data_IF_688320612550
#
_entry.id   IF_688320612550
#
_cell.length_a   1.000
_cell.length_b   1.000
_cell.length_c   1.000
_cell.angle_alpha   90.00
_cell.angle_beta   90.00
_cell.angle_gamma   90.00
#
_symmetry.space_group_name_H-M   'P 1'
#
loop_
_entity.id
_entity.type
_entity.pdbx_description
1 polymer ?
#
# COMPACT_ATOMS: atom_id res chain seq x y z
N UNK A 1 -4.90 -8.90 -8.94
CA UNK A 1 -3.77 -7.67 -8.68
C UNK A 1 -2.89 -7.69 -9.91
N UNK A 2 -2.34 -9.00 -10.64
CA UNK A 2 -1.22 -8.41 -12.30
C UNK A 2 -2.03 -8.96 -13.28
N UNK A 3 -2.82 -9.96 -13.18
CA UNK A 3 -3.76 -9.72 -14.40
C UNK A 3 -4.43 -9.08 -14.97
N UNK A 4 -4.99 -8.36 -14.18
CA UNK A 4 -5.93 -7.17 -14.27
C UNK A 4 -4.88 -6.05 -15.21
N UNK A 5 -3.95 -5.73 -14.86
CA UNK A 5 -2.79 -4.55 -15.55
C UNK A 5 -2.22 -5.67 -16.62
N UNK A 6 -2.47 -6.54 -16.72
CA UNK A 6 -1.75 -7.35 -18.02
C UNK A 6 -2.76 -7.32 -18.81
N UNK A 7 -4.39 -7.47 -18.69
CA UNK A 7 -5.32 -7.81 -19.35
C UNK A 7 -5.73 -6.35 -20.01
N UNK A 8 -5.69 -5.07 -19.21
CA UNK A 8 -6.61 -4.16 -19.37
C UNK A 8 -5.58 -3.13 -19.63
N UNK A 9 -3.96 -3.30 -19.71
CA UNK A 9 -2.77 -2.21 -19.60
C UNK A 9 -3.37 -0.53 -19.96
N UNK A 10 -3.46 -0.40 -18.62
CA UNK A 10 -4.15 0.69 -18.52
C UNK A 10 -3.38 2.17 -18.53
N UNK A 11 -3.98 3.39 -19.34
CA UNK A 11 -3.34 4.42 -19.50
C UNK A 11 -3.08 5.43 -18.61
N UNK A 12 -1.64 5.92 -17.57
CA UNK A 12 -1.80 6.36 -16.77
C UNK A 12 -1.35 8.09 -17.72
N UNK A 13 -1.87 9.00 -17.26
CA UNK A 13 -1.36 10.46 -17.74
C UNK A 13 0.02 10.57 -16.97
N UNK A 14 0.57 11.34 -18.13
CA UNK A 14 2.27 11.20 -17.50
C UNK A 14 2.37 11.71 -16.10
N UNK A 15 0.96 13.09 -15.83
CA UNK A 15 1.78 14.06 -14.64
C UNK A 15 1.21 13.41 -13.27
N UNK A 16 0.47 12.13 -13.28
CA UNK A 16 0.55 10.96 -12.22
C UNK A 16 1.57 10.10 -12.20
N UNK A 17 2.56 9.93 -13.34
CA UNK A 17 3.37 8.64 -13.33
C UNK A 17 4.37 8.80 -12.19
N UNK A 18 4.83 9.64 -11.40
CA UNK A 18 5.53 9.68 -9.88
C UNK A 18 5.51 9.69 -9.38
N UNK A 19 3.55 9.69 -9.06
CA UNK A 19 3.23 9.49 -7.68
C UNK A 19 3.01 7.92 -7.91
N UNK A 20 2.67 7.38 -9.25
CA UNK A 20 2.09 6.21 -9.12
C UNK A 20 3.13 5.58 -8.94
N UNK A 21 4.30 5.88 -9.37
CA UNK A 21 5.24 4.80 -9.08
C UNK A 21 5.83 5.26 -7.52
N UNK A 22 5.59 6.12 -6.60
CA UNK A 22 5.92 6.41 -5.33
C UNK A 22 5.18 5.63 -4.77
N UNK A 23 4.03 5.40 -5.29
CA UNK A 23 2.90 4.54 -4.58
C UNK A 23 3.06 3.04 -5.13
N UNK A 24 3.80 2.54 -5.84
CA UNK A 24 4.82 1.12 -5.40
C UNK A 24 5.63 1.11 -4.95
N UNK A 25 6.39 2.27 -4.85
CA UNK A 25 7.59 1.68 -3.90
C UNK A 25 7.04 1.81 -1.71
N UNK A 26 6.37 2.84 -1.83
CA UNK A 26 5.60 2.60 -0.39
C UNK A 26 4.84 1.52 -0.26
N UNK A 27 4.19 0.68 -1.29
CA UNK A 27 3.23 -0.68 -1.18
C UNK A 27 4.33 -1.51 -0.91
N UNK A 28 5.76 -2.04 -1.59
CA UNK A 28 6.69 -2.39 -1.65
C UNK A 28 7.34 -2.88 -0.11
N UNK A 29 7.64 -1.31 -0.04
CA UNK A 29 8.25 -1.18 1.57
C UNK A 29 7.10 -1.59 2.91
N UNK A 30 5.70 -1.17 2.73
CA UNK A 30 4.99 -2.05 3.91
C UNK A 30 4.89 -3.31 4.03
N UNK A 31 5.34 -3.95 2.42
CA UNK A 31 5.37 -5.41 2.58
C UNK A 31 6.76 -6.06 3.06
N UNK A 32 7.58 -5.18 2.88
CA UNK A 32 9.02 -5.39 3.20
C UNK A 32 9.37 -5.58 4.90
N UNK A 33 8.75 -4.77 5.32
CA UNK A 33 8.34 -4.01 7.20
C UNK A 33 7.73 -5.40 8.06
N UNK A 34 6.67 -6.13 6.96
CA UNK A 34 5.74 -7.00 7.14
C UNK A 34 6.16 -7.89 7.20
N UNK A 35 7.27 -8.51 6.12
CA UNK A 35 8.49 -9.81 6.37
C UNK A 35 8.90 -9.97 7.25
N UNK A 36 9.61 -8.52 7.89
CA UNK A 36 10.68 -8.11 9.16
C UNK A 36 10.08 -8.47 10.35
N UNK A 37 8.40 -8.53 10.42
CA UNK A 37 7.47 -8.41 11.32
C UNK A 37 7.09 -9.68 11.93
N UNK A 38 6.91 -10.34 10.66
CA UNK A 38 6.62 -11.87 11.11
C UNK A 38 7.99 -12.64 11.24
N UNK A 39 9.07 -12.49 10.38
CA UNK A 39 10.39 -13.07 10.97
C UNK A 39 10.97 -12.48 12.88
N UNK A 40 10.74 -11.46 13.06
CA UNK A 40 10.62 -10.76 14.27
C UNK A 40 10.02 -11.99 15.31
N UNK A 41 8.96 -11.98 14.85
CA UNK A 41 7.84 -12.70 15.98
C UNK A 41 8.88 -14.10 15.95
N UNK A 42 9.53 -14.76 15.64
CA UNK A 42 10.09 -16.17 15.41
C UNK A 42 11.17 -15.58 16.68
N UNK A 43 12.17 -14.74 16.19
CA UNK A 43 13.48 -14.63 16.34
C UNK A 43 13.99 -13.35 17.45
N UNK A 44 13.06 -12.38 17.80
CA UNK A 44 13.44 -11.51 18.42
C UNK A 44 11.76 -10.50 18.95
N UNK A 45 11.39 -10.58 19.95
CA UNK A 45 9.98 -10.40 20.13
C UNK A 45 10.43 -8.56 20.63
N UNK A 46 11.13 -8.23 20.69
CA UNK A 46 11.43 -6.86 21.07
C UNK A 46 11.35 -6.12 19.77
N UNK A 47 11.95 -6.44 18.71
CA UNK A 47 12.23 -5.85 17.18
C UNK A 47 10.31 -5.44 16.62
N UNK A 48 9.61 -6.87 17.26
CA UNK A 48 8.30 -6.69 16.71
C UNK A 48 7.31 -5.43 16.59
N UNK A 49 7.44 -4.58 17.53
CA UNK A 49 6.81 -3.21 17.68
C UNK A 49 7.24 -2.38 16.41
N UNK A 50 8.77 -2.11 16.43
CA UNK A 50 9.10 -1.31 15.38
C UNK A 50 8.99 -1.38 14.06
N UNK A 51 9.39 -2.98 13.85
CA UNK A 51 9.12 -3.22 12.03
C UNK A 51 7.21 -2.92 12.18
N UNK A 52 6.05 -3.06 13.04
CA UNK A 52 5.03 -2.89 12.87
C UNK A 52 4.64 -0.92 12.70
N UNK A 53 5.37 -0.39 13.84
CA UNK A 53 4.96 0.86 13.53
C UNK A 53 5.51 1.27 11.99
N UNK A 54 6.55 0.48 11.41
CA UNK A 54 6.78 1.03 10.54
C UNK A 54 6.05 0.88 8.78
N UNK A 55 5.51 -0.60 8.93
CA UNK A 55 4.50 -0.92 8.87
C UNK A 55 3.12 0.01 8.14
N UNK A 56 2.77 0.21 9.52
CA UNK A 56 1.77 1.85 9.68
C UNK A 56 1.55 2.98 8.93
N UNK A 57 3.12 3.20 8.64
CA UNK A 57 3.90 4.19 8.52
C UNK A 57 3.30 4.01 6.60
N UNK A 58 3.97 3.25 6.35
CA UNK A 58 4.09 3.03 5.17
C UNK A 58 2.84 2.91 4.21
N UNK A 59 1.75 2.56 4.97
CA UNK A 59 0.59 2.39 4.96
C UNK A 59 -0.26 3.82 4.38
N UNK A 60 0.13 5.04 5.69
CA UNK A 60 -0.27 6.22 5.85
C UNK A 60 -0.13 7.22 4.47
N UNK A 61 1.57 6.81 4.27
CA UNK A 61 2.27 7.17 3.10
C UNK A 61 1.18 6.65 1.77
N UNK A 62 0.76 5.58 2.00
CA UNK A 62 0.62 4.88 0.36
C UNK A 62 -1.07 5.31 0.29
N UNK A 63 -1.38 5.84 1.23
CA UNK A 63 -2.97 6.17 1.47
C UNK A 63 -2.88 7.65 0.98
N UNK A 64 -2.28 8.36 1.50
CA UNK A 64 -1.55 10.03 1.15
C UNK A 64 -2.17 9.98 -0.83
N UNK A 65 -0.88 9.23 -0.90
CA UNK A 65 -0.04 9.10 -2.23
C UNK A 65 -1.51 8.92 -3.33
N UNK A 66 -2.16 7.98 -2.97
CA UNK A 66 -3.49 7.25 -3.07
C UNK A 66 -4.77 8.24 -3.51
N UNK A 67 -4.95 9.00 -2.54
CA UNK A 67 -5.62 10.42 -2.67
C UNK A 67 -5.32 11.21 -3.32
N UNK A 68 -3.74 11.95 -3.37
CA UNK A 68 -3.39 13.08 -4.33
C UNK A 68 -3.50 12.61 -5.74
N UNK A 69 -3.52 11.02 -6.04
CA UNK A 69 -3.69 10.72 -7.12
C UNK A 69 -5.22 10.62 -7.91
N UNK A 70 -5.72 10.16 -6.71
CA UNK A 70 -7.19 10.31 -6.74
C UNK A 70 -8.16 11.34 -7.14
N UNK A 71 -7.52 12.79 -6.28
CA UNK A 71 -8.18 13.94 -6.30
C UNK A 71 -7.28 15.14 -7.74
N UNK A 72 -6.29 14.41 -8.25
CA UNK A 72 -6.02 15.20 -9.46
C UNK A 72 -6.14 14.72 -10.74
N UNK A 73 -6.93 13.32 -10.72
CA UNK A 73 -7.55 12.95 -11.53
C UNK A 73 -8.73 13.20 -12.00
N UNK A 74 -9.29 13.62 -10.59
CA UNK A 74 -11.12 13.75 -10.35
C UNK A 74 -10.89 14.97 -11.02
N UNK A 75 -10.14 16.01 -10.82
CA UNK A 75 -9.69 17.75 -10.70
C UNK A 75 -9.71 18.19 -12.52
N UNK A 76 -9.55 17.01 -13.28
CA UNK A 76 -9.01 17.17 -14.31
C UNK A 76 -10.50 17.31 -15.66
N UNK A 77 -10.64 18.62 -16.43
CA UNK A 77 -11.63 18.24 -17.18
C UNK A 77 -11.30 17.57 -18.63
N UNK A 78 -10.02 17.09 -18.70
CA UNK A 78 -10.11 16.87 -20.23
C UNK A 78 -9.63 15.07 -20.32
N UNK A 79 -10.38 14.52 -19.02
CA UNK A 79 -10.26 13.04 -18.62
C UNK A 79 -11.44 12.44 -18.68
N UNK A 80 -12.22 11.87 -19.33
CA UNK A 80 -13.10 10.74 -19.66
C UNK A 80 -13.14 10.20 -18.05
N UNK A 81 -14.98 10.80 -17.49
CA UNK A 81 -14.82 9.77 -16.39
C UNK A 81 -14.97 8.44 -16.41
N UNK A 82 -14.90 7.41 -17.34
CA UNK A 82 -15.00 6.69 -17.66
C UNK A 82 -13.09 5.90 -17.14
N UNK A 83 -12.24 6.66 -17.91
CA UNK A 83 -10.65 6.18 -17.76
C UNK A 83 -10.35 6.62 -16.29
N UNK A 84 -11.61 7.92 -15.65
CA UNK A 84 -10.47 8.52 -14.52
C UNK A 84 -10.99 7.08 -13.37
N UNK A 85 -12.16 6.59 -13.47
CA UNK A 85 -12.76 5.04 -12.43
C UNK A 85 -11.82 4.44 -12.72
N UNK A 86 -10.86 3.99 -14.29
CA UNK A 86 -10.52 2.87 -14.53
C UNK A 86 -8.98 3.19 -13.89
N UNK A 87 -8.31 4.29 -13.90
CA UNK A 87 -6.99 4.24 -12.84
C UNK A 87 -7.11 4.40 -11.66
N UNK A 88 -8.15 5.38 -10.91
CA UNK A 88 -9.04 4.94 -9.80
C UNK A 88 -8.78 3.39 -9.31
N UNK A 89 -9.29 2.44 -10.13
CA UNK A 89 -9.30 1.25 -9.52
C UNK A 89 -8.12 0.48 -9.82
N UNK A 90 -6.84 0.83 -10.24
CA UNK A 90 -5.66 0.37 -9.90
C UNK A 90 -5.02 1.21 -8.95
N UNK A 91 -5.45 2.88 -8.55
CA UNK A 91 -4.77 3.11 -7.73
C UNK A 91 -5.33 2.49 -6.50
N UNK A 92 -6.21 2.04 -6.25
CA UNK A 92 -6.89 0.87 -5.06
C UNK A 92 -6.07 -0.38 -5.11
N UNK A 93 -6.18 -1.24 -6.00
CA UNK A 93 -5.56 -2.17 -5.65
C UNK A 93 -4.12 -2.20 -5.30
N UNK A 94 -3.10 -1.11 -5.86
CA UNK A 94 -1.80 -0.55 -4.96
C UNK A 94 -2.00 -0.61 -3.22
N UNK A 95 -2.91 0.26 -3.00
CA UNK A 95 -3.20 0.61 -1.79
C UNK A 95 -3.39 -0.71 -0.75
N UNK A 96 -4.39 -1.58 -1.34
CA UNK A 96 -4.80 -2.83 -1.10
C UNK A 96 -3.77 -3.85 -0.33
N UNK A 97 -2.44 -3.32 -1.15
CA UNK A 97 -1.29 -4.25 -0.93
C UNK A 97 -0.65 -3.45 0.56
N UNK A 98 -0.71 -2.36 1.02
CA UNK A 98 -0.11 -1.95 2.09
C UNK A 98 -1.09 -2.38 3.19
N UNK A 99 -2.09 -2.31 3.07
CA UNK A 99 -3.14 -2.16 3.69
C UNK A 99 -3.37 -3.68 4.49
N UNK A 100 -3.20 -4.74 3.51
CA UNK A 100 -2.83 -5.89 3.72
C UNK A 100 -1.78 -6.36 4.57
N UNK A 101 -0.52 -5.39 4.24
CA UNK A 101 0.41 -5.82 5.03
C UNK A 101 0.33 -5.35 6.46
N UNK A 102 -0.46 -4.14 7.09
CA UNK A 102 -0.71 -3.59 8.11
C UNK A 102 -1.69 -4.50 8.76
N UNK A 103 -2.22 -5.05 8.38
CA UNK A 103 -3.50 -6.68 8.33
C UNK A 103 -2.64 -7.33 9.54
N UNK A 104 -1.58 -7.80 8.57
CA UNK A 104 -0.79 -9.31 9.29
C UNK A 104 0.19 -8.82 10.08
N UNK A 105 0.61 -7.31 10.00
CA UNK A 105 1.66 -6.53 11.63
C UNK A 105 0.63 -6.04 13.05
N UNK A 106 -0.31 -5.80 12.74
CA UNK A 106 -1.66 -5.82 13.70
C UNK A 106 -1.63 -7.25 14.44
N UNK A 107 -2.08 -8.62 13.24
CA UNK A 107 -2.21 -9.63 14.33
C UNK A 107 -1.30 -9.97 14.53
N UNK A 108 -0.10 -9.94 14.45
CA UNK A 108 1.35 -10.55 14.55
C UNK A 108 1.75 -9.95 16.35
N UNK A 109 1.03 -8.48 16.36
CA UNK A 109 1.01 -7.62 17.44
C UNK A 109 0.15 -7.67 18.44
N UNK A 110 -0.81 -8.78 18.37
CA UNK A 110 -1.38 -9.35 19.19
C UNK A 110 -1.30 -10.73 19.90
N UNK A 111 -0.55 -11.55 18.55
CA UNK A 111 0.17 -12.80 18.72
C UNK A 111 1.51 -12.23 19.85
N UNK A 112 1.91 -11.43 19.82
CA UNK A 112 3.76 -11.24 20.62
C UNK A 112 3.08 -10.77 21.77
N UNK A 113 1.97 -9.84 22.37
CA UNK A 113 1.20 -9.77 23.21
C UNK A 113 0.54 -10.91 24.25
N UNK A 114 0.47 -11.67 23.62
CA UNK A 114 -0.41 -13.14 24.02
C UNK A 114 0.65 -14.19 24.17
N UNK A 115 1.95 -13.96 23.45
CA UNK A 115 2.93 -14.78 23.89
C UNK A 115 4.40 -14.35 25.06
N UNK A 116 3.71 -13.14 25.40
CA UNK A 116 4.81 -12.87 26.87
C UNK A 116 3.63 -12.90 28.23
N UNK A 117 2.48 -13.22 28.00
CA UNK A 117 2.13 -13.59 29.12
C UNK A 117 2.14 -14.88 28.98
#
# INVERSE_FOLDING_TARGET
TIVEFSVEKPEFPSEINSHFMGLVDVSIEAVEEMVATVRAYFKDLTAVRDHVTKIMFFEKESDKIGERIKRFLFDKSDIDLSRKIHIRTFVTYLQTIADKAEDVGDRVSIYTIKRLM
#
